data_IF_086032550216
#
_entry.id   IF_086032550216
#
_cell.length_a   1.000
_cell.length_b   1.000
_cell.length_c   1.000
_cell.angle_alpha   90.00
_cell.angle_beta   90.00
_cell.angle_gamma   90.00
#
_symmetry.space_group_name_H-M   'P 1'
#
loop_
_entity.id
_entity.type
_entity.pdbx_description
1 polymer ?
#
# COMPACT_ATOMS: atom_id res chain seq x y z
N UNK A 1 -2.42 24.82 -15.11
CA UNK A 1 -3.30 23.45 -15.25
C UNK A 1 -4.21 23.81 -16.41
N UNK A 2 -4.08 23.37 -17.71
CA UNK A 2 -5.11 23.57 -19.26
C UNK A 2 -6.18 22.12 -18.93
N UNK A 3 -7.16 22.67 -19.12
CA UNK A 3 -8.42 21.54 -18.81
C UNK A 3 -8.27 20.77 -19.81
N UNK A 4 -8.22 21.28 -21.49
CA UNK A 4 -7.78 20.90 -22.39
C UNK A 4 -7.29 19.52 -22.39
N UNK A 5 -5.88 19.84 -21.78
CA UNK A 5 -5.09 18.61 -21.82
C UNK A 5 -5.40 17.57 -21.29
N UNK A 6 -6.20 17.91 -19.48
CA UNK A 6 -6.56 16.85 -18.28
C UNK A 6 -7.49 15.76 -19.06
N UNK A 7 -8.12 16.66 -20.00
CA UNK A 7 -9.77 16.15 -20.51
C UNK A 7 -9.50 15.43 -21.84
N UNK A 8 -8.36 16.07 -22.49
CA UNK A 8 -7.54 15.02 -23.53
C UNK A 8 -7.18 13.86 -22.82
N UNK A 9 -6.40 13.84 -22.06
CA UNK A 9 -6.27 12.08 -21.35
C UNK A 9 -7.25 11.54 -21.11
N UNK A 10 -8.43 12.11 -20.65
CA UNK A 10 -9.86 11.24 -20.36
C UNK A 10 -9.80 11.36 -18.52
N UNK A 11 -8.86 12.35 -18.19
CA UNK A 11 -9.27 12.48 -16.47
C UNK A 11 -10.30 13.16 -16.25
N UNK A 12 -10.50 14.34 -16.79
CA UNK A 12 -11.59 15.19 -16.24
C UNK A 12 -12.45 15.46 -18.22
N UNK A 13 -14.21 14.64 -17.51
CA UNK A 13 -14.99 15.03 -18.53
C UNK A 13 -15.85 16.66 -18.26
N UNK A 14 -16.42 17.09 -19.05
CA UNK A 14 -17.80 17.72 -18.93
C UNK A 14 -18.74 17.11 -18.90
N UNK A 15 -20.20 18.01 -17.91
CA UNK A 15 -21.22 17.78 -18.04
C UNK A 15 -22.02 16.96 -19.27
N UNK A 16 -22.70 16.11 -19.18
CA UNK A 16 -23.60 15.88 -20.40
C UNK A 16 -24.38 16.79 -21.54
N UNK A 17 -24.83 17.96 -21.05
CA UNK A 17 -25.11 19.16 -21.25
C UNK A 17 -24.07 19.64 -22.38
N UNK A 18 -22.69 19.46 -22.07
CA UNK A 18 -21.41 20.01 -23.50
C UNK A 18 -20.76 21.48 -22.21
N UNK A 19 -21.32 21.03 -21.00
CA UNK A 19 -20.74 22.51 -20.05
C UNK A 19 -19.44 21.64 -19.42
N UNK A 20 -18.59 22.47 -18.96
CA UNK A 20 -17.52 22.25 -18.02
C UNK A 20 -17.32 22.72 -16.66
N UNK A 21 -18.00 23.51 -16.32
CA UNK A 21 -18.07 24.62 -15.00
C UNK A 21 -16.98 24.82 -14.16
N UNK A 22 -16.06 25.10 -14.52
CA UNK A 22 -14.36 25.11 -13.75
C UNK A 22 -14.45 25.46 -12.67
N UNK A 23 -15.50 26.66 -12.78
CA UNK A 23 -16.00 27.62 -11.21
C UNK A 23 -16.77 27.09 -10.33
N UNK A 24 -17.02 25.79 -10.62
CA UNK A 24 -18.23 25.44 -9.73
C UNK A 24 -17.57 24.50 -8.48
N UNK A 25 -17.87 24.48 -7.65
CA UNK A 25 -16.96 23.69 -6.50
C UNK A 25 -17.34 22.06 -7.23
N UNK A 26 -16.22 21.42 -6.80
CA UNK A 26 -16.12 19.64 -7.35
C UNK A 26 -17.02 19.00 -6.17
N UNK A 27 -17.98 18.16 -6.80
CA UNK A 27 -18.36 17.13 -5.08
C UNK A 27 -17.50 16.08 -5.00
N UNK A 28 -17.98 15.54 -3.85
CA UNK A 28 -17.29 14.21 -3.30
C UNK A 28 -16.78 13.19 -4.01
N UNK A 29 -18.39 12.64 -5.13
CA UNK A 29 -18.34 11.72 -6.10
C UNK A 29 -17.83 12.14 -7.48
N UNK A 30 -17.79 13.42 -7.91
CA UNK A 30 -17.11 14.04 -9.10
C UNK A 30 -15.64 13.72 -8.82
N UNK A 31 -15.11 14.26 -7.45
CA UNK A 31 -13.74 14.12 -7.25
C UNK A 31 -13.48 12.86 -7.29
N UNK A 32 -13.83 11.87 -6.71
CA UNK A 32 -13.57 10.18 -6.55
C UNK A 32 -13.31 9.90 -8.08
N UNK A 33 -14.61 9.93 -8.69
CA UNK A 33 -13.90 9.90 -10.12
C UNK A 33 -12.78 10.74 -11.10
N UNK A 34 -12.30 11.63 -10.62
CA UNK A 34 -11.53 12.12 -11.33
C UNK A 34 -10.09 11.57 -10.72
N UNK A 35 -9.82 11.32 -9.12
CA UNK A 35 -8.62 10.73 -8.79
C UNK A 35 -8.37 9.38 -9.09
N UNK A 36 -9.68 8.54 -9.38
CA UNK A 36 -9.75 6.78 -9.97
C UNK A 36 -9.33 7.26 -11.38
N UNK A 37 -9.66 8.02 -12.15
CA UNK A 37 -9.45 8.07 -13.30
C UNK A 37 -7.92 8.21 -13.49
N UNK A 38 -7.72 9.21 -13.00
CA UNK A 38 -6.02 9.95 -12.56
C UNK A 38 -4.92 8.56 -12.35
N UNK A 39 -5.56 7.78 -10.96
CA UNK A 39 -4.49 6.67 -10.74
C UNK A 39 -4.97 5.43 -11.81
N UNK A 40 -5.57 5.19 -12.68
CA UNK A 40 -5.70 4.39 -13.58
C UNK A 40 -4.50 5.16 -14.94
N UNK A 41 -4.98 5.98 -15.40
CA UNK A 41 -3.75 6.73 -16.48
C UNK A 41 -1.94 6.58 -15.49
N UNK A 42 -2.16 6.75 -14.39
CA UNK A 42 -0.73 6.05 -13.87
C UNK A 42 -0.13 4.81 -13.76
N UNK A 43 -1.03 4.16 -14.19
CA UNK A 43 -0.92 2.45 -14.45
C UNK A 43 -1.50 1.64 -13.22
N UNK A 44 -1.85 2.94 -11.82
CA UNK A 44 -2.51 1.43 -10.37
C UNK A 44 -3.38 1.32 -10.56
N UNK A 45 -3.32 -0.05 -10.05
CA UNK A 45 -4.23 -1.06 -10.21
C UNK A 45 -4.61 -1.49 -8.40
N UNK A 46 -5.87 -0.92 -8.36
CA UNK A 46 -6.53 -1.42 -7.34
C UNK A 46 -6.85 -2.89 -6.98
N UNK A 47 -5.87 -3.32 -5.96
CA UNK A 47 -6.36 -4.74 -5.75
C UNK A 47 -6.82 -4.74 -4.55
N UNK A 48 -7.91 -5.96 -4.70
CA UNK A 48 -8.64 -6.41 -3.59
C UNK A 48 -8.23 -7.95 -3.42
N UNK A 49 -7.56 -8.55 -2.33
CA UNK A 49 -7.44 -9.62 -2.11
C UNK A 49 -8.76 -10.43 -2.42
N UNK A 50 -9.13 -11.99 -2.88
CA UNK A 50 -9.77 -12.49 -3.18
C UNK A 50 -10.93 -12.64 -1.70
N UNK A 51 -10.07 -13.04 -0.92
CA UNK A 51 -10.67 -13.01 0.38
C UNK A 51 -11.54 -12.00 1.04
N UNK A 52 -11.39 -10.85 0.66
CA UNK A 52 -12.20 -9.52 0.72
C UNK A 52 -12.87 -9.05 -0.79
N UNK A 53 -13.02 -10.11 -1.40
CA UNK A 53 -13.87 -9.38 -2.65
C UNK A 53 -15.16 -9.34 -1.63
N UNK A 54 -15.82 -10.34 -1.31
CA UNK A 54 -17.30 -10.15 -0.22
C UNK A 54 -17.67 -8.87 0.65
N UNK A 55 -16.38 -8.78 1.15
CA UNK A 55 -16.55 -7.31 1.84
C UNK A 55 -16.38 -6.08 0.94
N UNK A 56 -15.82 -5.91 0.28
CA UNK A 56 -16.02 -4.94 -0.95
C UNK A 56 -17.44 -4.85 -1.34
N UNK A 57 -17.70 -5.96 -1.87
CA UNK A 57 -18.94 -6.31 -2.59
C UNK A 57 -20.21 -5.53 -1.51
N UNK A 58 -20.18 -6.09 -0.11
CA UNK A 58 -21.05 -5.47 0.87
C UNK A 58 -20.78 -4.05 0.89
N UNK A 59 -19.79 -3.56 0.81
CA UNK A 59 -19.17 -2.05 0.88
C UNK A 59 -20.07 -1.25 0.09
N UNK A 60 -19.69 -1.44 -1.27
CA UNK A 60 -20.43 -1.16 -2.35
C UNK A 60 -21.91 -1.03 -2.42
N UNK A 61 -22.54 -2.08 -1.53
CA UNK A 61 -24.06 -1.89 -1.24
C UNK A 61 -24.64 -0.98 -0.33
N UNK A 62 -23.52 -0.64 0.74
CA UNK A 62 -24.23 0.22 1.30
C UNK A 62 -23.98 1.39 1.08
N UNK A 63 -23.75 2.08 -0.03
CA UNK A 63 -23.96 3.14 -0.35
C UNK A 63 -25.24 3.61 -0.93
N UNK A 64 -25.62 4.83 -0.33
CA UNK A 64 -26.99 5.26 -0.75
C UNK A 64 -26.87 5.23 -1.55
N UNK A 65 -28.34 5.47 -2.37
CA UNK A 65 -29.34 5.81 -3.30
C UNK A 65 -29.14 7.26 -3.99
N UNK A 66 -28.60 8.07 -3.01
CA UNK A 66 -28.11 9.35 -3.23
C UNK A 66 -26.81 9.47 -4.23
N UNK A 67 -25.96 8.99 -4.25
CA UNK A 67 -24.38 8.84 -4.68
C UNK A 67 -25.10 8.44 -6.30
N UNK A 68 -24.46 8.90 -6.82
CA UNK A 68 -24.69 8.66 -8.41
C UNK A 68 -23.70 7.02 -8.60
N UNK A 69 -24.58 6.59 -9.76
CA UNK A 69 -23.94 5.13 -9.96
C UNK A 69 -22.97 5.22 -10.51
N UNK A 70 -22.60 6.45 -11.22
CA UNK A 70 -21.43 6.08 -11.94
C UNK A 70 -19.86 6.59 -11.23
N UNK A 71 -20.48 6.90 -9.92
CA UNK A 71 -19.76 7.13 -8.83
C UNK A 71 -19.07 5.68 -7.77
N UNK A 72 -19.82 5.05 -7.58
CA UNK A 72 -19.74 4.36 -6.49
C UNK A 72 -19.15 3.32 -6.36
N UNK A 73 -18.48 2.59 -7.68
CA UNK A 73 -17.25 2.61 -7.96
C UNK A 73 -15.92 2.84 -7.33
N UNK A 74 -15.60 3.86 -7.84
CA UNK A 74 -14.26 4.65 -7.74
C UNK A 74 -14.29 5.15 -6.18
N UNK A 75 -15.54 6.05 -5.68
CA UNK A 75 -15.91 6.56 -4.35
C UNK A 75 -15.17 5.02 -3.34
N UNK A 76 -15.74 3.59 -3.37
CA UNK A 76 -15.60 2.72 -2.75
C UNK A 76 -14.36 2.20 -3.24
N UNK A 77 -13.64 1.84 -4.26
CA UNK A 77 -12.03 1.78 -4.31
C UNK A 77 -11.32 2.36 -3.36
N UNK A 78 -11.34 3.71 -3.82
CA UNK A 78 -10.83 4.94 -3.19
C UNK A 78 -11.05 5.00 -1.20
N UNK A 79 -11.93 4.58 -1.12
CA UNK A 79 -12.20 4.62 0.37
C UNK A 79 -11.59 3.23 0.94
N UNK A 80 -12.11 2.24 -0.04
CA UNK A 80 -11.18 0.92 0.67
C UNK A 80 -10.11 0.41 0.25
N UNK A 81 -8.90 1.16 -0.37
CA UNK A 81 -7.73 1.42 -0.28
C UNK A 81 -7.14 2.56 0.39
N UNK A 82 -7.89 3.10 1.20
CA UNK A 82 -7.39 4.36 1.71
C UNK A 82 -6.90 5.74 1.13
N UNK A 83 -6.88 5.64 0.10
CA UNK A 83 -6.32 7.04 -0.56
C UNK A 83 -7.28 8.01 -0.47
N UNK A 84 -8.28 8.01 0.26
CA UNK A 84 -9.33 9.20 0.17
C UNK A 84 -9.72 9.24 2.02
N UNK A 85 -9.95 9.90 2.66
CA UNK A 85 -10.94 10.30 3.93
C UNK A 85 -12.09 10.94 3.08
N UNK A 86 -13.59 10.30 3.35
CA UNK A 86 -14.65 11.32 2.81
C UNK A 86 -15.26 10.67 1.39
N UNK A 87 -14.58 9.30 1.13
CA UNK A 87 -15.48 8.71 -0.13
C UNK A 87 -16.11 7.09 0.36
N UNK A 88 -16.53 7.39 1.48
CA UNK A 88 -17.53 6.64 1.92
C UNK A 88 -18.86 6.00 1.87
N UNK A 89 -19.75 4.96 1.56
CA UNK A 89 -20.92 5.18 1.87
C UNK A 89 -22.10 6.04 2.83
N UNK A 90 -21.11 7.20 3.59
CA UNK A 90 -21.97 7.63 4.89
C UNK A 90 -21.44 9.20 4.18
N UNK A 91 -20.43 10.01 3.30
CA UNK A 91 -19.53 10.78 3.07
C UNK A 91 -20.41 12.00 2.07
N UNK A 92 -22.05 12.37 2.76
CA UNK A 92 -22.61 13.43 1.87
C UNK A 92 -21.95 13.46 0.38
N UNK A 93 -22.15 12.61 -0.34
CA UNK A 93 -21.40 12.71 -1.70
C UNK A 93 -21.39 13.77 -2.72
N UNK A 94 -22.46 14.65 -2.82
CA UNK A 94 -23.08 15.77 -3.37
C UNK A 94 -22.49 17.31 -3.02
N UNK A 95 -21.97 17.11 -1.94
CA UNK A 95 -21.20 18.11 -0.96
C UNK A 95 -19.88 18.58 -2.10
N UNK A 96 -19.68 19.80 -1.74
CA UNK A 96 -18.13 20.06 -2.19
C UNK A 96 -16.78 19.44 -1.52
N UNK A 97 -16.14 18.37 -2.25
CA UNK A 97 -14.44 18.40 -1.37
C UNK A 97 -14.12 19.27 -0.50
N UNK A 98 -13.92 19.63 0.74
CA UNK A 98 -12.74 19.84 1.66
C UNK A 98 -11.14 20.10 1.02
N UNK A 99 -10.60 21.35 1.52
CA UNK A 99 -9.31 21.66 1.24
C UNK A 99 -8.58 20.10 2.16
N UNK A 100 -8.77 19.93 3.25
CA UNK A 100 -8.23 19.11 3.77
C UNK A 100 -8.12 17.90 2.99
N UNK A 101 -9.88 17.33 2.93
CA UNK A 101 -9.83 15.64 1.84
C UNK A 101 -9.05 15.89 0.55
N UNK A 102 -9.04 16.94 0.21
CA UNK A 102 -8.31 16.90 -1.43
C UNK A 102 -6.44 17.08 -0.74
N UNK A 103 -6.22 17.67 -0.37
CA UNK A 103 -4.83 17.56 0.25
C UNK A 103 -4.24 16.15 0.61
N UNK A 104 -5.07 16.02 1.21
CA UNK A 104 -4.89 14.11 1.84
C UNK A 104 -4.92 13.19 0.36
N UNK A 105 -6.16 13.52 0.10
CA UNK A 105 -5.72 12.56 -1.48
C UNK A 105 -4.84 12.87 -2.17
N UNK A 106 -4.49 14.04 -2.49
CA UNK A 106 -3.54 13.87 -3.87
C UNK A 106 -1.81 13.36 -3.05
N UNK A 107 -1.88 13.83 -1.78
CA UNK A 107 -1.01 13.44 -1.08
C UNK A 107 -0.83 12.06 -1.19
N UNK A 108 -1.92 11.18 -0.75
CA UNK A 108 -1.57 9.85 -0.88
C UNK A 108 -1.80 9.16 -2.70
N UNK A 109 -2.29 9.80 -3.58
CA UNK A 109 -1.87 9.63 -5.14
C UNK A 109 -0.29 9.95 -5.40
N UNK A 110 0.25 10.86 -4.88
CA UNK A 110 1.67 11.21 -4.89
C UNK A 110 2.90 10.13 -4.55
N UNK A 111 1.80 10.04 -3.25
CA UNK A 111 3.15 8.73 -2.64
C UNK A 111 2.53 6.99 -3.39
N UNK A 112 1.42 6.93 -3.47
CA UNK A 112 1.42 5.33 -3.84
C UNK A 112 1.54 5.42 -5.81
N UNK A 113 2.04 6.55 -6.19
CA UNK A 113 2.39 6.65 -7.84
C UNK A 113 4.52 7.12 -7.85
N UNK A 114 4.87 7.39 -6.97
CA UNK A 114 6.42 8.22 -7.06
C UNK A 114 7.65 7.35 -6.00
N UNK A 115 6.18 6.79 -4.88
CA UNK A 115 7.11 6.08 -3.65
C UNK A 115 7.97 7.75 -2.71
N UNK A 116 7.22 8.01 -2.36
CA UNK A 116 7.97 9.78 -1.64
C UNK A 116 8.65 9.35 -0.13
N UNK A 117 9.38 7.77 -0.12
CA UNK A 117 9.42 8.28 1.50
C UNK A 117 10.72 7.56 0.74
N UNK A 118 11.46 6.79 -0.07
CA UNK A 118 12.59 6.58 -0.13
C UNK A 118 13.08 7.74 -1.69
N UNK A 119 12.11 8.03 -2.17
CA UNK A 119 11.99 9.40 -3.62
C UNK A 119 13.22 10.40 -2.96
N UNK A 120 14.60 10.74 -3.76
CA UNK A 120 15.39 11.60 -3.26
C UNK A 120 16.75 10.90 -3.35
N UNK A 121 16.49 9.58 -2.85
CA UNK A 121 18.02 8.41 -2.29
C UNK A 121 18.18 8.15 -3.79
N UNK A 122 18.95 7.86 -4.45
CA UNK A 122 20.32 7.41 -5.45
C UNK A 122 19.83 5.95 -5.31
N UNK A 123 20.07 5.61 -3.93
CA UNK A 123 20.15 4.11 -3.58
C UNK A 123 18.98 4.01 -2.20
N UNK A 124 17.66 3.36 -2.66
CA UNK A 124 16.59 3.28 -2.18
C UNK A 124 17.21 2.29 -0.69
N UNK A 125 17.39 1.07 -1.11
CA UNK A 125 18.07 -0.13 -0.29
C UNK A 125 19.28 0.24 0.70
N UNK A 126 20.00 1.04 0.17
CA UNK A 126 21.21 1.66 1.59
C UNK A 126 20.13 2.13 2.76
N UNK A 127 19.05 3.26 1.86
CA UNK A 127 18.23 3.70 3.39
C UNK A 127 17.15 2.88 3.91
N UNK A 128 16.88 1.92 2.89
CA UNK A 128 15.77 1.03 3.81
C UNK A 128 16.76 0.21 5.10
N UNK A 129 17.69 -0.42 4.38
CA UNK A 129 19.04 -0.66 5.55
C UNK A 129 19.51 0.02 6.38
N UNK A 130 19.65 0.94 6.74
CA UNK A 130 19.80 2.04 7.78
C UNK A 130 18.64 2.51 8.54
N UNK A 131 17.24 2.46 7.76
CA UNK A 131 16.04 2.44 8.43
C UNK A 131 15.90 1.39 9.62
N UNK A 132 16.08 0.11 9.00
CA UNK A 132 16.01 -1.43 9.38
C UNK A 132 16.87 -1.44 10.38
N UNK A 133 18.37 -0.98 10.45
CA UNK A 133 19.05 -0.89 11.18
C UNK A 133 18.89 -0.15 12.57
N UNK A 134 18.75 1.07 12.57
CA UNK A 134 18.25 1.58 14.08
C UNK A 134 17.20 1.26 15.10
N UNK A 135 16.47 -0.38 14.50
CA UNK A 135 15.42 -0.88 15.06
C UNK A 135 16.73 -1.89 16.17
N UNK A 136 17.71 -2.20 15.69
CA UNK A 136 18.65 -3.32 16.38
C UNK A 136 18.45 -3.04 17.70
N UNK A 137 19.05 -1.22 18.09
CA UNK A 137 19.48 -0.77 19.56
C UNK A 137 17.99 -1.16 20.51
N UNK A 138 16.56 -1.14 19.73
CA UNK A 138 14.87 -1.24 20.57
C UNK A 138 14.97 -2.68 20.53
N UNK A 139 15.44 -3.56 19.75
CA UNK A 139 14.77 -4.63 19.62
C UNK A 139 16.22 -5.89 19.52
N UNK A 140 17.26 -5.68 20.28
CA UNK A 140 18.56 -6.59 20.56
C UNK A 140 18.46 -8.19 20.02
N UNK A 141 18.48 -9.16 19.45
CA UNK A 141 18.73 -10.39 19.61
C UNK A 141 18.17 -10.88 20.63
N UNK A 142 17.50 -11.69 21.21
CA UNK A 142 17.16 -12.14 21.74
C UNK A 142 15.84 -11.37 23.04
N UNK A 143 15.56 -10.02 22.16
CA UNK A 143 14.52 -9.42 23.08
C UNK A 143 12.93 -10.65 23.01
N UNK A 144 12.73 -10.43 23.71
CA UNK A 144 11.27 -11.06 23.94
C UNK A 144 9.59 -10.75 23.42
N UNK A 145 9.51 -11.75 21.84
CA UNK A 145 8.49 -11.28 21.25
C UNK A 145 7.65 -12.58 20.21
N UNK A 146 7.07 -12.54 21.40
CA UNK A 146 6.28 -13.84 21.55
C UNK A 146 4.55 -13.53 20.55
N UNK A 147 4.01 -14.62 20.79
CA UNK A 147 2.48 -14.57 20.01
C UNK A 147 1.90 -13.47 20.90
N UNK A 148 1.49 -13.34 21.80
CA UNK A 148 1.21 -11.96 22.42
C UNK A 148 1.07 -10.55 22.15
N UNK A 149 2.44 -10.54 20.64
CA UNK A 149 2.67 -9.22 20.37
C UNK A 149 2.18 -8.80 19.39
N UNK A 150 1.81 -7.59 18.96
CA UNK A 150 0.65 -7.24 18.14
C UNK A 150 0.93 -5.85 17.36
N UNK A 151 0.55 -5.53 16.04
CA UNK A 151 1.02 -4.33 15.58
C UNK A 151 -0.29 -3.93 14.72
N UNK A 152 -0.53 -2.67 14.62
CA UNK A 152 -1.68 -1.89 14.15
C UNK A 152 -0.86 -2.05 12.78
N UNK A 153 -1.00 -2.85 11.97
CA UNK A 153 -0.46 -3.21 10.58
C UNK A 153 -1.37 -1.88 9.73
N UNK A 154 -0.83 -0.45 9.13
CA UNK A 154 -1.81 0.29 8.04
C UNK A 154 -2.40 -0.63 7.27
N UNK A 155 -1.87 -1.76 6.34
CA UNK A 155 -2.38 -2.07 5.44
C UNK A 155 -3.57 -3.07 5.65
N UNK A 156 -3.87 -3.40 7.17
CA UNK A 156 -4.66 -4.53 7.09
C UNK A 156 -5.81 -3.87 7.91
N UNK A 157 -6.89 -2.60 7.71
CA UNK A 157 -7.96 -2.48 7.93
C UNK A 157 -8.43 -2.21 9.14
N UNK A 158 -7.89 -1.68 10.38
CA UNK A 158 -8.11 -2.06 11.41
C UNK A 158 -7.31 -3.40 12.25
N UNK A 159 -7.25 -4.72 11.50
CA UNK A 159 -6.06 -6.25 11.95
C UNK A 159 -5.06 -5.56 12.59
N UNK A 160 -5.12 -6.46 14.02
CA UNK A 160 -3.82 -6.13 14.49
C UNK A 160 -2.56 -7.58 13.83
N UNK A 161 -1.67 -7.19 12.99
CA UNK A 161 -0.93 -7.92 12.83
C UNK A 161 -0.49 -8.37 14.30
N UNK A 162 0.23 -10.31 14.36
CA UNK A 162 0.41 -10.91 15.55
C UNK A 162 1.64 -11.62 14.79
N UNK A 163 2.22 -11.69 16.27
CA UNK A 163 3.80 -12.91 16.20
C UNK A 163 4.65 -12.18 15.41
N UNK A 164 5.18 -13.04 14.46
CA UNK A 164 5.98 -12.49 13.55
C UNK A 164 5.77 -11.42 12.53
N UNK A 165 4.51 -11.76 11.97
CA UNK A 165 4.17 -10.87 11.53
C UNK A 165 3.58 -9.53 11.93
N UNK A 166 3.47 -9.45 13.26
CA UNK A 166 3.51 -7.99 14.07
C UNK A 166 5.53 -7.46 13.97
N UNK A 167 5.93 -8.28 13.99
CA UNK A 167 7.51 -7.68 14.00
C UNK A 167 8.00 -6.99 12.69
N UNK A 168 7.55 -7.82 11.75
CA UNK A 168 7.73 -7.13 10.18
C UNK A 168 7.37 -6.67 9.98
N UNK A 169 5.68 -6.05 10.01
CA UNK A 169 5.05 -5.35 9.80
C UNK A 169 5.50 -3.72 10.71
N UNK A 170 5.70 -4.03 12.11
CA UNK A 170 6.71 -2.54 12.40
C UNK A 170 7.76 -2.23 11.84
N UNK A 171 8.63 -3.25 11.60
CA UNK A 171 9.73 -2.91 10.44
C UNK A 171 9.33 -1.95 8.94
N UNK A 172 8.25 -2.91 8.20
CA UNK A 172 8.34 -2.66 7.05
C UNK A 172 7.44 -1.20 6.75
N UNK A 173 6.70 -0.81 7.97
CA UNK A 173 5.91 0.29 8.13
C UNK A 173 6.92 1.45 8.30
N UNK A 174 7.81 1.38 9.53
CA UNK A 174 9.18 2.37 10.06
C UNK A 174 9.91 2.81 8.26
N UNK A 175 9.70 1.57 6.94
CA UNK A 175 10.68 1.84 5.84
C UNK A 175 9.70 2.45 4.55
N UNK A 176 8.09 1.98 4.48
CA UNK A 176 7.87 2.20 3.76
C UNK A 176 6.04 2.95 4.07
N UNK A 177 6.39 3.07 5.23
CA UNK A 177 4.82 3.94 5.43
C UNK A 177 3.42 3.11 5.07
N UNK A 178 3.09 4.09 4.51
CA UNK A 178 1.34 3.37 3.89
C UNK A 178 1.51 3.00 1.93
N UNK A 179 2.43 2.88 1.99
CA UNK A 179 2.70 2.42 0.49
C UNK A 179 2.02 0.92 0.56
N UNK A 180 1.46 0.21 -0.81
CA UNK A 180 1.00 -0.43 -0.96
C UNK A 180 1.75 -2.10 -1.02
N UNK A 181 1.31 -2.86 -0.59
CA UNK A 181 1.62 -4.21 -0.53
C UNK A 181 1.35 -5.03 -2.06
N UNK A 182 2.48 -5.74 -2.40
CA UNK A 182 2.45 -5.88 -4.08
C UNK A 182 3.01 -7.90 -3.56
N UNK A 183 2.50 -8.58 -4.45
CA UNK A 183 3.02 -10.02 -3.95
C UNK A 183 3.79 -11.03 -5.02
N UNK A 184 5.07 -11.43 -4.86
CA UNK A 184 5.73 -12.39 -5.56
C UNK A 184 6.17 -13.18 -5.15
N UNK A 185 6.69 -14.64 -5.85
CA UNK A 185 7.85 -15.10 -5.78
C UNK A 185 8.86 -15.39 -6.24
N UNK A 186 9.35 -14.48 -7.23
CA UNK A 186 10.61 -14.40 -7.47
C UNK A 186 12.04 -14.04 -6.68
N UNK A 187 12.55 -15.21 -6.00
CA UNK A 187 13.76 -14.61 -5.47
C UNK A 187 14.95 -13.43 -5.96
N UNK A 188 15.09 -13.72 -7.16
CA UNK A 188 16.25 -12.28 -7.60
C UNK A 188 15.52 -11.18 -7.61
N UNK A 189 14.45 -11.28 -7.55
CA UNK A 189 13.44 -10.09 -7.76
C UNK A 189 13.39 -9.04 -5.96
N UNK A 190 14.07 -10.14 -5.24
CA UNK A 190 14.04 -9.88 -3.56
C UNK A 190 14.86 -8.00 -3.33
N UNK A 191 14.21 -7.65 -2.41
CA UNK A 191 14.64 -6.41 -2.10
C UNK A 191 15.12 -5.95 -0.35
N UNK A 192 16.05 -5.09 0.25
CA UNK A 192 15.83 -5.01 1.30
C UNK A 192 14.75 -4.25 1.86
N UNK A 193 14.01 -4.61 3.07
CA UNK A 193 12.78 -4.01 3.59
C UNK A 193 11.54 -5.38 2.95
N UNK A 194 11.72 -5.82 1.92
CA UNK A 194 10.88 -6.97 1.53
C UNK A 194 10.28 -7.96 3.09
N UNK A 195 8.82 -8.68 2.98
CA UNK A 195 8.90 -9.55 4.18
C UNK A 195 8.51 -10.90 3.31
N UNK A 196 9.72 -12.34 3.70
CA UNK A 196 9.26 -13.18 3.25
C UNK A 196 8.08 -13.67 4.03
N UNK A 197 7.57 -14.93 3.23
CA UNK A 197 6.46 -15.91 4.23
C UNK A 197 7.84 -17.05 3.78
N UNK A 198 7.94 -17.40 4.49
CA UNK A 198 8.54 -18.97 4.58
C UNK A 198 8.26 -20.02 5.61
N UNK A 199 8.50 -20.60 5.71
CA UNK A 199 8.26 -22.69 6.27
C UNK A 199 6.51 -22.56 5.73
N UNK A 200 6.63 -22.93 5.32
CA UNK A 200 5.44 -23.30 4.17
C UNK A 200 3.96 -22.01 4.16
N UNK A 201 4.47 -20.86 4.01
CA UNK A 201 3.68 -19.83 4.21
C UNK A 201 3.56 -19.52 5.97
N UNK A 202 4.00 -20.60 6.81
CA UNK A 202 3.90 -19.82 8.55
C UNK A 202 4.20 -19.18 9.35
N UNK A 203 5.49 -18.39 8.24
CA UNK A 203 6.85 -17.61 9.03
C UNK A 203 7.09 -16.27 8.53
N UNK A 204 6.70 -15.05 8.91
CA UNK A 204 7.23 -13.49 7.84
C UNK A 204 8.68 -13.34 8.86
N UNK A 205 9.48 -13.18 7.59
CA UNK A 205 10.93 -12.91 8.34
C UNK A 205 11.26 -11.35 7.25
N UNK A 206 11.87 -10.19 7.63
CA UNK A 206 12.11 -9.20 7.00
C UNK A 206 13.45 -9.15 6.31
N UNK A 207 14.07 -8.94 5.01
CA UNK A 207 15.32 -9.14 4.43
C UNK A 207 15.81 -7.76 5.59
N UNK A 208 16.92 -8.06 5.80
CA UNK A 208 17.86 -6.55 6.04
C UNK A 208 19.13 -6.24 5.64
N UNK A 209 19.60 -6.99 4.66
CA UNK A 209 20.91 -7.47 3.50
C UNK A 209 20.40 -8.55 2.33
N UNK A 210 21.66 -8.42 1.68
CA UNK A 210 21.37 -9.10 0.27
C UNK A 210 22.63 -9.55 0.32
N UNK A 211 23.14 -10.84 0.19
CA UNK A 211 24.94 -11.50 -0.16
C UNK A 211 24.62 -12.80 -0.98
N UNK A 212 26.01 -12.84 -1.36
CA UNK A 212 26.00 -13.78 -2.14
C UNK A 212 25.60 -15.72 -1.66
N UNK A 213 25.56 -15.55 -0.74
CA UNK A 213 25.02 -16.61 0.04
C UNK A 213 23.15 -16.55 0.11
N UNK A 214 22.63 -15.78 0.25
CA UNK A 214 21.32 -15.57 -0.26
C UNK A 214 20.92 -14.37 0.85
N UNK A 215 19.57 -13.67 1.45
CA UNK A 215 18.84 -13.22 1.77
C UNK A 215 19.09 -13.43 3.38
N UNK A 216 19.59 -12.41 4.45
CA UNK A 216 19.80 -11.74 5.55
C UNK A 216 18.62 -11.35 6.00
N UNK A 217 18.02 -11.64 7.36
CA UNK A 217 17.05 -11.46 7.31
C UNK A 217 16.88 -11.32 9.20
N UNK A 218 15.58 -10.59 9.40
CA UNK A 218 15.16 -10.08 10.93
C UNK A 218 13.84 -10.54 10.90
N UNK A 219 13.45 -11.15 12.22
CA UNK A 219 12.26 -11.87 12.57
C UNK A 219 12.13 -11.83 14.48
N UNK A 220 10.71 -11.75 14.31
CA UNK A 220 10.02 -11.89 15.50
C UNK A 220 9.48 -13.66 15.80
N UNK A 221 9.43 -13.94 17.09
CA UNK A 221 8.79 -15.20 17.32
C UNK A 221 9.75 -16.04 16.89
N UNK A 222 10.89 -16.52 17.23
CA UNK A 222 11.90 -17.32 17.08
C UNK A 222 11.82 -17.45 18.24
N UNK A 223 11.45 -18.95 18.49
CA UNK A 223 11.05 -19.20 19.62
C UNK A 223 11.17 -18.51 20.64
N UNK A 224 9.67 -17.26 20.40
CA UNK A 224 9.37 -16.28 21.48
C UNK A 224 10.11 -15.12 21.42
N UNK A 225 11.09 -15.23 20.31
CA UNK A 225 12.32 -14.19 20.83
C UNK A 225 12.81 -13.06 19.57
N UNK A 226 13.13 -12.01 19.21
CA UNK A 226 13.47 -11.32 18.49
C UNK A 226 14.74 -11.81 17.79
N UNK A 227 15.50 -12.02 16.59
CA UNK A 227 16.51 -12.82 15.91
C UNK A 227 17.27 -11.81 14.37
N UNK A 228 18.21 -11.30 14.66
CA UNK A 228 18.60 -10.49 13.57
C UNK A 228 19.79 -11.53 12.78
N UNK A 229 19.96 -11.05 11.68
CA UNK A 229 21.29 -12.04 10.82
C UNK A 229 21.49 -13.39 10.74
N UNK A 230 19.66 -13.89 10.78
CA UNK A 230 19.48 -15.14 9.85
C UNK A 230 20.03 -15.00 8.36
N UNK A 231 20.65 -16.00 7.96
CA UNK A 231 20.48 -16.20 6.22
C UNK A 231 19.86 -17.52 6.02
N UNK A 232 18.41 -16.65 4.69
CA UNK A 232 17.57 -17.64 4.03
C UNK A 232 18.31 -17.71 2.60
N UNK A 233 18.63 -19.13 2.20
CA UNK A 233 18.89 -19.28 0.50
C UNK A 233 17.91 -19.29 -0.49
N UNK A 234 18.11 -19.15 -1.41
CA UNK A 234 17.56 -19.66 -2.76
C UNK A 234 16.88 -21.13 -2.39
N UNK A 235 17.57 -21.70 -2.02
CA UNK A 235 16.88 -23.08 -1.79
C UNK A 235 15.98 -23.27 -0.97
N UNK A 236 16.14 -23.00 -0.02
CA UNK A 236 14.95 -22.97 1.57
C UNK A 236 13.91 -22.25 1.19
N UNK A 237 14.04 -20.97 0.27
CA UNK A 237 13.05 -20.14 0.00
C UNK A 237 12.24 -20.76 -1.36
N UNK A 238 12.71 -21.44 -2.35
CA UNK A 238 12.01 -22.10 -3.32
C UNK A 238 11.51 -23.47 -1.92
N UNK A 239 11.93 -24.30 -1.47
CA UNK A 239 11.62 -25.04 -1.06
C UNK A 239 10.31 -25.10 0.25
N UNK A 240 10.12 -24.01 0.58
CA UNK A 240 9.22 -23.43 1.81
C UNK A 240 8.04 -22.62 1.03
N UNK A 241 7.36 -23.09 -0.16
CA UNK A 241 6.76 -22.22 -1.03
C UNK A 241 7.12 -20.77 -1.52
N UNK A 242 8.08 -20.04 -0.93
CA UNK A 242 8.47 -19.15 -1.07
C UNK A 242 7.33 -17.65 -1.42
N UNK A 243 6.69 -17.29 -0.69
CA UNK A 243 6.28 -15.64 -0.83
C UNK A 243 6.94 -14.51 -0.38
N UNK A 244 6.77 -13.35 -1.60
CA UNK A 244 7.42 -12.15 -0.82
C UNK A 244 6.39 -11.06 -0.73
N UNK A 245 5.91 -10.38 -0.09
CA UNK A 245 5.36 -9.15 0.35
C UNK A 245 6.44 -8.02 -0.22
N UNK A 246 6.49 -7.18 -1.23
CA UNK A 246 7.00 -6.18 -1.31
C UNK A 246 6.15 -4.47 -1.53
N UNK A 247 6.94 -3.58 -1.05
CA UNK A 247 6.49 -2.02 -1.43
C UNK A 247 7.25 -1.07 -1.84
N UNK A 248 7.94 -1.86 -2.36
CA UNK A 248 8.43 -1.36 -3.19
C UNK A 248 7.75 -0.88 -4.89
N UNK A 249 7.40 -0.08 -5.49
CA UNK A 249 6.52 0.15 -6.42
C UNK A 249 6.65 -0.81 -7.85
N UNK A 250 5.53 -1.17 -8.33
CA UNK A 250 6.42 -1.51 -9.61
C UNK A 250 6.16 -0.22 -10.63
N UNK A 251 7.33 -0.06 -11.37
CA UNK A 251 7.57 1.39 -11.76
C UNK A 251 6.72 0.98 -13.11
N UNK A 252 5.43 1.55 -12.91
CA UNK A 252 4.56 1.97 -13.87
C UNK A 252 5.28 2.94 -14.69
N UNK A 253 5.75 2.67 -16.02
CA UNK A 253 6.16 3.39 -17.20
C UNK A 253 4.62 3.59 -17.70
N UNK A 254 4.64 5.19 -17.48
CA UNK A 254 4.30 5.81 -18.33
C UNK A 254 4.24 5.39 -19.57
N UNK A 255 2.78 4.62 -20.51
CA UNK A 255 2.77 4.57 -22.01
C UNK A 255 3.43 6.00 -22.39
N UNK A 256 4.57 5.67 -23.30
CA UNK A 256 4.60 7.33 -24.14
C UNK A 256 3.77 7.23 -25.38
#
# INVERSE_FOLDING_TARGET
MNIEKVSGLGILSGYSNGTFKPNDKITREQAAVVVKRLLDKLGYKFHIAPEYQWEFELFIKDYPRSVSSWAVEAMAQLCFDTIGYGFGPWDNSKEGITLEESIFTLMKVFRLTNNDLLEGYSDTQAEAKKILNSFKSRYPTGTPWGGEKSYPWIMNRNLMATACSAFTSELSDAVFGDLPVDYHSDFEAIKIGDILRVNDGGHDVIVIDITEKGVVVAEGNFAGKVRWGAVYTKEQFVNSGGGVQTRYPVVYTLAQ
#
